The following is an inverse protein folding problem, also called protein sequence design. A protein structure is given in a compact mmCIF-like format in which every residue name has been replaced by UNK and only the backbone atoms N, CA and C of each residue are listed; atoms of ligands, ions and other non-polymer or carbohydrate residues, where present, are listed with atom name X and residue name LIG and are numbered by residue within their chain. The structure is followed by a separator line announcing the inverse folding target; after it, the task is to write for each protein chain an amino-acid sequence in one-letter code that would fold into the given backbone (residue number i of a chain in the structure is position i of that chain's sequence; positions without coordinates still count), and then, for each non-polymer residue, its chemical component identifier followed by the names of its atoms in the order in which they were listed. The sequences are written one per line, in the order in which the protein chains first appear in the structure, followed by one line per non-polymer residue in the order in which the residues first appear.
data_IF_648624605796
#
_entry.id   IF_648624605796
#
_cell.length_a   1.000
_cell.length_b   1.000
_cell.length_c   1.000
_cell.angle_alpha   90.00
_cell.angle_beta   90.00
_cell.angle_gamma   90.00
#
_symmetry.space_group_name_H-M   'P 1'
#
loop_
_entity.id
_entity.type
_entity.pdbx_description
1 polymer ?
#
# COMPACT_ATOMS: atom_id res chain seq x y z
N UNK A 1 5.43 -14.51 -9.58
CA UNK A 1 4.89 -14.09 -8.50
C UNK A 1 4.54 -12.66 -8.39
N UNK A 2 3.50 -12.29 -8.47
CA UNK A 2 2.98 -11.04 -8.70
C UNK A 2 2.80 -10.94 -6.42
N UNK A 3 2.89 -9.72 -6.17
CA UNK A 3 2.53 -9.28 -4.72
C UNK A 3 2.09 -8.02 -4.86
N UNK A 4 0.93 -7.33 -3.77
CA UNK A 4 0.69 -6.30 -4.08
C UNK A 4 0.59 -5.50 -2.83
N UNK A 5 1.17 -4.24 -3.26
CA UNK A 5 1.20 -3.00 -1.90
C UNK A 5 -0.07 -2.39 -1.61
N UNK A 6 -0.09 -2.19 -0.24
CA UNK A 6 -1.27 -1.06 0.13
C UNK A 6 -0.90 -0.26 0.70
N UNK A 7 -1.40 0.98 0.74
CA UNK A 7 -1.81 2.27 1.79
C UNK A 7 -3.15 2.57 2.22
N UNK A 8 -2.90 2.58 3.11
CA UNK A 8 -4.10 2.34 3.81
C UNK A 8 -4.63 3.53 4.05
N UNK A 9 -5.62 4.82 3.59
CA UNK A 9 -5.75 5.77 4.36
C UNK A 9 -7.41 5.84 5.04
N UNK A 10 -7.20 7.68 5.10
CA UNK A 10 -8.63 7.83 5.54
C UNK A 10 -9.98 7.45 4.47
N UNK A 11 -9.59 7.86 3.10
CA UNK A 11 -10.80 7.87 2.22
C UNK A 11 -10.24 7.20 0.79
N UNK A 12 -9.13 6.94 0.88
CA UNK A 12 -8.25 6.30 -0.43
C UNK A 12 -7.11 4.99 0.09
N UNK A 13 -6.69 4.18 -0.63
CA UNK A 13 -6.02 2.97 -0.88
C UNK A 13 -5.19 3.19 -2.03
N UNK A 14 -4.25 3.71 -1.83
CA UNK A 14 -3.29 3.20 -2.59
C UNK A 14 -2.36 2.15 -3.20
N UNK A 15 -2.41 1.76 -4.60
CA UNK A 15 -2.00 0.42 -5.36
C UNK A 15 -0.61 0.42 -5.69
N UNK A 16 0.25 -0.37 -5.23
CA UNK A 16 1.29 -0.90 -6.31
C UNK A 16 0.97 -1.98 -6.48
N UNK A 17 1.89 -3.16 -7.55
CA UNK A 17 1.88 -4.01 -8.04
C UNK A 17 3.23 -4.38 -8.47
N UNK A 18 4.09 -5.52 -8.16
CA UNK A 18 4.69 -6.16 -8.37
C UNK A 18 4.78 -6.37 -9.94
N UNK A 19 5.77 -6.51 -10.86
CA UNK A 19 5.92 -6.92 -12.35
C UNK A 19 5.84 -8.35 -12.35
N UNK A 20 5.75 -8.78 -13.50
CA UNK A 20 5.74 -10.74 -13.78
C UNK A 20 6.88 -11.52 -12.61
N UNK A 21 8.12 -10.57 -13.45
CA UNK A 21 8.74 -11.50 -12.33
C UNK A 21 8.74 -11.37 -10.41
N UNK A 22 7.98 -10.31 -10.03
CA UNK A 22 8.20 -10.00 -8.51
C UNK A 22 9.22 -9.43 -7.89
N UNK A 23 9.99 -8.65 -8.73
CA UNK A 23 10.88 -8.15 -8.40
C UNK A 23 10.99 -6.27 -8.07
N UNK A 24 9.76 -6.01 -9.21
CA UNK A 24 10.47 -4.80 -9.02
C UNK A 24 8.71 -3.61 -8.81
N UNK A 25 8.47 -3.23 -8.04
CA UNK A 25 7.50 -2.53 -7.52
C UNK A 25 7.11 -1.66 -8.43
N UNK A 26 5.63 -1.16 -8.78
CA UNK A 26 5.18 -0.46 -10.11
C UNK A 26 4.01 -0.14 -9.69
N UNK A 27 3.43 1.12 -9.31
CA UNK A 27 2.10 2.55 -9.09
C UNK A 27 1.18 1.92 -9.66
N UNK A 28 -0.19 1.74 -9.34
CA UNK A 28 -1.35 0.83 -10.09
C UNK A 28 -2.25 2.09 -10.19
N UNK A 29 -3.02 2.02 -8.99
CA UNK A 29 -4.08 3.08 -8.90
C UNK A 29 -4.32 3.16 -7.41
N UNK A 30 -5.15 4.33 -7.64
CA UNK A 30 -5.88 5.06 -6.24
C UNK A 30 -7.28 4.71 -5.98
N UNK A 31 -7.93 3.86 -5.23
CA UNK A 31 -8.79 3.32 -4.80
C UNK A 31 -10.00 4.50 -3.62
N UNK A 32 -10.90 4.93 -4.34
CA UNK A 32 -11.42 6.07 -3.79
C UNK A 32 -12.56 5.75 -3.26
N UNK A 33 -13.26 6.27 -1.85
CA UNK A 33 -14.52 5.83 -1.18
C UNK A 33 -14.77 7.54 -0.75
N UNK A 34 -15.97 7.51 -0.79
CA UNK A 34 -16.96 8.68 -0.02
C UNK A 34 -16.83 9.05 1.14
N UNK A 35 -16.46 7.69 2.21
CA UNK A 35 -16.87 8.04 3.52
C UNK A 35 -15.89 7.02 3.78
N UNK A 36 -15.11 7.55 5.13
CA UNK A 36 -13.79 6.36 5.65
C UNK A 36 -14.28 4.80 5.93
N UNK A 37 -15.77 4.59 6.69
CA UNK A 37 -16.32 3.38 6.83
C UNK A 37 -16.68 2.53 5.67
N UNK A 38 -16.88 3.32 4.57
CA UNK A 38 -17.41 2.88 3.28
C UNK A 38 -16.70 2.16 2.22
N UNK A 39 -16.26 0.67 2.98
CA UNK A 39 -15.52 -0.37 2.33
C UNK A 39 -15.93 -1.02 1.38
N UNK A 40 -16.71 -1.92 0.87
CA UNK A 40 -17.39 -2.91 0.38
C UNK A 40 -16.57 -2.72 -1.06
N UNK A 41 -16.77 -1.55 -1.54
CA UNK A 41 -16.48 -1.50 -2.61
C UNK A 41 -15.13 -1.90 -3.14
N UNK A 42 -14.60 -1.07 -1.95
CA UNK A 42 -12.69 -1.09 -1.81
C UNK A 42 -12.55 -2.44 -1.66
N UNK A 43 -13.13 -3.07 -0.98
CA UNK A 43 -12.96 -4.62 -1.11
C UNK A 43 -12.97 -5.16 -2.21
N UNK A 44 -14.23 -4.80 -3.22
CA UNK A 44 -14.42 -5.44 -4.42
C UNK A 44 -13.08 -5.27 -5.25
N UNK A 45 -12.86 -4.06 -5.39
CA UNK A 45 -11.90 -3.34 -6.12
C UNK A 45 -10.50 -4.22 -6.25
N UNK A 46 -10.28 -4.68 -4.78
CA UNK A 46 -9.13 -5.23 -4.43
C UNK A 46 -9.35 -6.72 -4.20
N UNK A 47 -9.99 -7.76 -4.59
CA UNK A 47 -10.17 -8.42 -5.43
C UNK A 47 -10.54 -8.75 -6.96
N UNK A 48 -10.55 -7.93 -7.47
CA UNK A 48 -10.77 -8.18 -8.65
C UNK A 48 -9.52 -7.71 -9.52
N UNK A 49 -8.18 -6.60 -8.77
CA UNK A 49 -6.98 -6.82 -8.66
C UNK A 49 -6.13 -8.06 -8.68
N UNK A 50 -6.68 -8.73 -7.63
CA UNK A 50 -6.40 -9.83 -7.26
C UNK A 50 -6.34 -10.72 -8.59
N UNK A 51 -7.58 -11.24 -8.74
CA UNK A 51 -7.70 -12.24 -9.75
C UNK A 51 -6.89 -11.95 -11.26
N UNK A 52 -7.24 -10.50 -11.96
CA UNK A 52 -6.77 -9.91 -12.75
C UNK A 52 -5.04 -10.27 -12.97
N UNK A 53 -4.46 -10.00 -11.74
CA UNK A 53 -2.68 -9.76 -11.80
C UNK A 53 -2.08 -11.16 -11.19
N UNK A 54 -2.80 -12.33 -10.79
CA UNK A 54 -2.85 -13.17 -10.42
C UNK A 54 -2.21 -13.15 -8.96
N UNK A 55 -2.58 -12.14 -7.68
CA UNK A 55 -1.49 -11.76 -6.64
C UNK A 55 -1.38 -13.01 -5.90
N UNK A 56 -0.45 -13.23 -5.01
CA UNK A 56 -0.27 -14.45 -4.39
C UNK A 56 -0.08 -13.79 -3.29
N UNK A 57 0.38 -12.60 -2.43
CA UNK A 57 0.15 -12.11 -1.05
C UNK A 57 -0.14 -10.93 -1.60
N UNK A 58 -0.24 -9.93 0.36
CA UNK A 58 -0.81 -8.68 -0.04
C UNK A 58 0.59 -8.07 1.05
N UNK A 59 1.38 -6.73 0.87
CA UNK A 59 1.52 -6.35 1.75
C UNK A 59 1.27 -4.48 2.06
N UNK A 60 0.97 -5.08 3.29
CA UNK A 60 -0.32 -3.35 3.69
C UNK A 60 0.97 -2.87 4.37
N UNK A 61 0.79 -1.07 4.33
CA UNK A 61 1.75 -0.40 5.02
C UNK A 61 1.37 0.12 6.35
N UNK A 62 2.01 -0.10 7.65
CA UNK A 62 1.86 -0.02 8.85
C UNK A 62 1.98 1.74 9.46
N UNK A 63 1.08 2.49 9.88
CA UNK A 63 1.75 3.72 9.77
C UNK A 63 1.98 3.92 11.58
N UNK A 64 2.67 3.86 11.89
CA UNK A 64 3.47 3.82 12.79
C UNK A 64 3.32 5.57 13.70
N UNK A 65 3.93 5.49 14.37
CA UNK A 65 4.73 7.29 14.96
C UNK A 65 6.20 6.82 14.91
N UNK A 66 6.69 8.11 14.78
CA UNK A 66 7.83 8.09 14.31
C UNK A 66 8.82 7.20 16.15
N UNK A 67 8.55 7.13 16.86
CA UNK A 67 8.90 6.42 17.67
C UNK A 67 8.53 5.04 18.25
N UNK A 68 7.82 4.42 17.26
CA UNK A 68 7.63 3.26 16.88
C UNK A 68 5.89 2.52 17.68
N UNK A 69 5.68 3.69 18.58
CA UNK A 69 4.25 3.01 19.19
C UNK A 69 3.13 3.17 17.66
N UNK A 70 1.80 2.48 18.29
CA UNK A 70 0.55 2.32 17.39
C UNK A 70 0.13 3.67 17.36
N UNK A 71 -0.70 4.12 15.80
CA UNK A 71 -1.09 5.42 16.20
C UNK A 71 -2.77 4.83 15.68
N UNK A 72 -3.56 5.91 15.86
CA UNK A 72 -5.06 5.67 15.63
C UNK A 72 -5.27 4.93 14.00
N UNK A 73 -4.62 5.35 12.92
CA UNK A 73 -4.56 5.20 11.61
C UNK A 73 -3.62 3.65 11.65
N UNK A 74 -3.04 3.03 12.77
CA UNK A 74 -2.37 1.63 12.52
C UNK A 74 -3.06 0.90 12.85
N UNK A 75 -4.09 1.47 14.26
CA UNK A 75 -5.00 0.81 14.84
C UNK A 75 -5.97 0.01 13.49
N UNK A 76 -6.86 1.00 13.00
CA UNK A 76 -7.72 0.76 11.42
C UNK A 76 -7.08 -0.01 10.54
N UNK A 77 -5.77 0.10 10.37
CA UNK A 77 -4.89 -0.92 9.16
C UNK A 77 -4.66 -1.68 9.83
N UNK A 78 -5.07 -2.33 11.21
CA UNK A 78 -4.95 -3.77 11.75
C UNK A 78 -6.48 -4.42 11.24
N UNK A 79 -7.08 -3.77 11.42
CA UNK A 79 -8.57 -3.86 11.67
C UNK A 79 -8.69 -3.95 9.60
N UNK A 80 -8.34 -3.53 8.60
CA UNK A 80 -8.32 -3.48 7.67
C UNK A 80 -7.39 -4.47 7.20
N UNK A 81 -6.38 -4.97 7.92
CA UNK A 81 -5.62 -5.98 7.27
C UNK A 81 -6.49 -7.77 7.90
N UNK A 82 -7.04 -7.82 9.17
CA UNK A 82 -7.94 -8.76 9.30
C UNK A 82 -9.25 -9.52 8.25
N UNK A 83 -9.92 -8.16 8.46
CA UNK A 83 -10.98 -8.48 7.24
C UNK A 83 -10.69 -8.49 5.78
N UNK A 84 -9.13 -8.13 5.45
CA UNK A 84 -8.46 -8.73 3.71
C UNK A 84 -8.34 -10.19 3.80
N UNK A 85 -7.86 -10.48 5.13
CA UNK A 85 -7.17 -11.78 4.72
C UNK A 85 -8.30 -12.71 4.79
N UNK A 86 -9.62 -12.27 5.93
CA UNK A 86 -10.71 -13.24 5.50
C UNK A 86 -11.36 -13.21 4.39
N UNK A 87 -11.56 -12.12 3.78
CA UNK A 87 -12.24 -12.01 2.33
C UNK A 87 -11.34 -12.69 1.06
N UNK A 88 -9.93 -12.90 1.17
CA UNK A 88 -9.50 -12.86 0.28
C UNK A 88 -8.87 -14.24 0.13
N UNK A 89 -8.60 -14.89 1.46
CA UNK A 89 -7.86 -15.88 2.08
C UNK A 89 -6.00 -15.53 1.36
N UNK A 90 -5.53 -14.25 1.31
CA UNK A 90 -4.32 -14.27 0.93
C UNK A 90 -3.63 -13.78 2.33
N UNK A 91 -2.25 -13.88 2.32
CA UNK A 91 -1.76 -13.50 3.58
C UNK A 91 -1.39 -12.09 2.88
N UNK A 92 -2.19 -11.65 4.35
CA UNK A 92 -1.64 -9.57 4.37
C UNK A 92 -0.19 -9.60 5.38
N UNK A 93 1.10 -9.06 5.09
CA UNK A 93 2.22 -9.38 5.17
C UNK A 93 2.01 -7.25 5.93
N UNK A 94 2.24 -7.25 7.39
CA UNK A 94 2.71 -5.71 7.56
C UNK A 94 4.11 -5.30 7.21
N UNK A 95 4.04 -4.10 7.01
CA UNK A 95 5.55 -3.31 6.14
C UNK A 95 5.20 -2.06 7.45
N UNK A 96 6.20 -1.53 8.28
CA UNK A 96 6.38 -0.37 8.79
C UNK A 96 6.64 0.38 7.25
N UNK A 97 6.07 1.86 8.05
CA UNK A 97 5.92 2.83 6.78
C UNK A 97 5.90 4.25 7.76
N UNK A 98 6.69 4.33 8.78
CA UNK A 98 7.22 5.42 9.28
C UNK A 98 7.12 6.97 8.44
N UNK A 99 8.13 6.58 7.82
CA UNK A 99 8.88 7.60 7.05
C UNK A 99 8.35 7.75 5.16
N UNK A 100 7.72 6.63 4.84
CA UNK A 100 7.27 6.48 3.83
C UNK A 100 6.55 8.17 2.82
N UNK A 101 5.80 8.52 3.84
CA UNK A 101 5.20 10.16 3.29
C UNK A 101 6.09 10.52 2.57
N UNK A 102 7.68 10.62 3.80
CA UNK A 102 8.74 11.85 3.76
C UNK A 102 9.23 11.26 2.24
N UNK A 103 9.52 10.03 2.02
CA UNK A 103 10.07 9.26 0.92
C UNK A 103 9.18 9.70 -0.39
N UNK A 104 7.86 9.95 -0.21
CA UNK A 104 7.32 9.96 -1.53
C UNK A 104 7.64 11.31 -1.54
N UNK A 105 7.29 12.32 -0.43
CA UNK A 105 7.61 13.93 -0.98
C UNK A 105 9.04 13.98 -1.36
N UNK A 106 10.27 13.12 -1.32
CA UNK A 106 11.41 13.42 -1.88
C UNK A 106 11.65 12.97 -2.85
N UNK A 107 10.95 11.70 -3.16
CA UNK A 107 10.85 11.76 -5.01
C UNK A 107 10.21 12.21 -6.06
N UNK A 108 8.85 12.96 -5.60
CA UNK A 108 8.29 14.22 -6.17
C UNK A 108 9.02 15.13 -6.25
N UNK A 109 9.63 15.71 -5.34
CA UNK A 109 10.04 16.94 -5.52
C UNK A 109 11.41 16.55 -7.06
N UNK A 110 12.22 15.53 -5.93
CA UNK A 110 13.23 15.46 -7.26
C UNK A 110 13.02 15.12 -8.77
N UNK A 111 11.45 14.24 -9.04
CA UNK A 111 11.25 14.23 -10.62
C UNK A 111 10.31 15.41 -10.89
N UNK A 112 10.51 16.58 -10.09
CA UNK A 112 10.00 17.65 -10.46
C UNK A 112 8.25 17.76 -10.83
N UNK A 113 7.80 17.40 -9.87
CA UNK A 113 6.47 17.20 -10.07
C UNK A 113 6.13 18.20 -9.09
N UNK A 114 5.38 19.17 -9.73
CA UNK A 114 4.61 20.28 -9.48
C UNK A 114 3.56 19.96 -8.15
N UNK A 115 3.89 20.64 -6.67
CA UNK A 115 3.02 20.67 -5.51
C UNK A 115 1.52 19.97 -5.69
N UNK A 116 1.09 21.25 -6.91
CA UNK A 116 -0.75 20.42 -6.94
C UNK A 116 -0.50 18.97 -6.94
N UNK A 117 -0.08 18.74 -8.04
CA UNK A 117 -0.25 16.98 -7.99
C UNK A 117 -0.11 16.30 -6.92
N UNK A 118 0.84 16.79 -5.76
CA UNK A 118 1.10 15.72 -5.08
C UNK A 118 0.45 14.90 -4.47
N UNK A 119 -0.80 15.56 -3.84
CA UNK A 119 -1.72 14.96 -3.41
C UNK A 119 -2.46 13.49 -3.88
N UNK A 120 -2.63 14.27 -4.95
CA UNK A 120 -3.14 12.84 -6.35
C UNK A 120 -2.55 11.91 -6.26
N UNK A 121 -1.21 12.04 -6.47
CA UNK A 121 0.01 10.90 -6.48
C UNK A 121 0.42 10.05 -4.98
N UNK A 122 0.38 10.84 -4.23
CA UNK A 122 1.25 10.43 -3.04
C UNK A 122 0.88 9.40 -2.22
N UNK A 123 -0.64 8.49 -2.63
CA UNK A 123 -0.42 7.32 -1.86
C UNK A 123 -0.06 6.61 -2.94
N UNK A 124 0.04 6.33 -4.29
CA UNK A 124 0.68 5.57 -5.33
C UNK A 124 1.51 5.28 -4.98
N UNK A 125 2.67 6.54 -4.82
CA UNK A 125 4.31 6.51 -4.48
C UNK A 125 4.47 5.78 -3.00
N UNK A 126 3.05 5.84 -2.22
CA UNK A 126 3.68 5.75 -0.60
C UNK A 126 3.06 3.81 -0.82
N UNK A 127 2.60 3.46 -1.59
CA UNK A 127 1.97 1.92 -1.92
C UNK A 127 3.21 1.44 -2.63
N UNK A 128 3.98 1.98 -3.40
CA UNK A 128 5.19 1.29 -4.34
C UNK A 128 6.47 0.95 -3.55
N UNK A 129 6.89 2.45 -2.97
CA UNK A 129 7.50 2.52 -1.51
C UNK A 129 7.61 1.22 -0.58
N UNK A 130 6.25 1.02 -0.17
CA UNK A 130 6.09 0.07 0.69
C UNK A 130 6.59 -0.86 0.59
N UNK A 131 5.37 -1.31 -0.67
CA UNK A 131 6.03 -3.11 -1.84
C UNK A 131 7.65 -3.15 -2.36
N UNK A 132 8.50 -2.15 -2.25
CA UNK A 132 9.74 -2.14 -2.43
C UNK A 132 10.41 -2.77 -1.31
N UNK A 133 10.64 -1.84 -0.51
CA UNK A 133 10.97 -2.18 0.48
C UNK A 133 11.04 -3.58 1.02
N UNK A 134 9.57 -4.07 1.08
CA UNK A 134 9.60 -5.26 1.27
C UNK A 134 9.86 -6.16 0.86
N UNK A 135 10.28 -5.93 -1.06
CA UNK A 135 10.99 -6.78 -1.88
C UNK A 135 12.30 -6.81 -1.20
N UNK A 136 12.74 -5.41 -0.87
CA UNK A 136 14.30 -5.59 -1.14
C UNK A 136 15.05 -6.13 0.66
N UNK A 137 13.66 -6.42 1.35
CA UNK A 137 14.23 -6.69 2.73
C UNK A 137 14.13 -8.20 2.40
N UNK A 138 13.22 -8.78 1.87
CA UNK A 138 12.87 -10.13 1.44
C UNK A 138 13.93 -10.51 0.76
N UNK A 139 14.63 -9.98 -0.52
CA UNK A 139 15.45 -10.82 -1.16
C UNK A 139 17.40 -10.11 -0.24
N UNK A 140 17.32 -9.86 0.81
CA UNK A 140 18.00 -9.65 1.56
C UNK A 140 18.10 -11.11 2.81
N UNK A 141 17.44 -11.95 2.74
CA UNK A 141 16.94 -12.89 3.73
C UNK A 141 17.00 -14.17 3.31
N UNK A 142 17.23 -14.18 1.78
CA UNK A 142 17.31 -15.67 0.69
C UNK A 142 18.14 -16.23 0.43
#
# INVERSE_FOLDING_TARGET
MRVMGLDFGAKTVGVAITDASGTLAQRKEIIRRQRENALRKTYARIQELIQEYEISCIVLGLPLHLDGSVSEQANKTLLFQGELERRTGLQVIMQDERLTSVEAEDLMREAGIPKSDWKAQIDMIAAELILQDYLNRRDRYQ
#
